data_IF_361757543414
#
_entry.id   IF_361757543414
#
_cell.length_a   1.000
_cell.length_b   1.000
_cell.length_c   1.000
_cell.angle_alpha   90.00
_cell.angle_beta   90.00
_cell.angle_gamma   90.00
#
_symmetry.space_group_name_H-M   'P 1'
#
loop_
_entity.id
_entity.type
_entity.pdbx_description
1 polymer ?
#
# COMPACT_ATOMS: atom_id res chain seq x y z
N UNK A 1 32.61 3.98 -28.82
CA UNK A 1 31.06 4.05 -28.79
C UNK A 1 31.23 4.22 -27.36
N UNK A 2 30.22 5.54 -27.18
CA UNK A 2 30.58 5.95 -25.43
C UNK A 2 29.72 4.79 -25.14
N UNK A 3 30.06 4.27 -23.88
CA UNK A 3 28.85 3.34 -22.75
C UNK A 3 28.16 4.38 -21.81
N UNK A 4 26.51 4.58 -22.65
CA UNK A 4 25.51 5.48 -22.54
C UNK A 4 24.97 3.77 -21.54
N UNK A 5 24.31 4.18 -20.21
CA UNK A 5 23.86 3.45 -19.31
C UNK A 5 22.65 3.07 -19.79
N UNK A 6 22.16 1.83 -20.05
CA UNK A 6 20.90 0.43 -20.42
C UNK A 6 19.81 1.61 -20.10
N UNK A 7 20.08 2.07 -18.65
CA UNK A 7 18.87 3.10 -17.71
C UNK A 7 18.73 3.92 -17.42
N UNK A 8 18.16 5.32 -17.86
CA UNK A 8 18.12 6.29 -16.85
C UNK A 8 17.56 6.30 -15.97
N UNK A 9 18.03 6.92 -14.76
CA UNK A 9 17.18 7.08 -13.56
C UNK A 9 16.88 8.55 -13.49
N UNK A 10 15.79 9.26 -13.57
CA UNK A 10 15.26 10.83 -13.30
C UNK A 10 14.43 10.72 -12.15
N UNK A 11 14.92 11.70 -11.51
CA UNK A 11 13.52 12.54 -10.22
C UNK A 11 12.38 12.96 -10.86
N UNK A 12 11.19 11.97 -11.03
CA UNK A 12 10.13 12.28 -11.72
C UNK A 12 9.35 13.30 -10.38
N UNK A 13 9.51 12.82 -8.93
CA UNK A 13 8.35 12.90 -8.46
C UNK A 13 9.33 12.69 -6.91
N UNK A 14 8.77 13.87 -6.25
CA UNK A 14 9.41 14.06 -4.85
C UNK A 14 8.19 14.80 -4.11
N UNK A 15 8.02 13.71 -2.83
CA UNK A 15 6.97 14.36 -1.49
C UNK A 15 7.36 13.56 -0.24
N UNK A 16 7.08 14.32 1.11
CA UNK A 16 6.96 13.90 2.24
C UNK A 16 5.80 12.81 2.73
N UNK A 17 5.62 12.18 3.29
CA UNK A 17 4.98 11.46 4.32
C UNK A 17 4.80 11.61 5.47
N UNK A 18 3.37 11.77 6.11
CA UNK A 18 2.88 11.92 7.58
C UNK A 18 3.61 10.52 8.56
N UNK A 19 3.68 9.60 7.81
CA UNK A 19 4.22 7.92 8.46
C UNK A 19 5.34 7.87 7.94
N UNK A 20 5.66 6.39 8.56
CA UNK A 20 6.83 5.85 8.03
C UNK A 20 6.89 4.77 7.00
N UNK A 21 7.21 4.05 5.91
CA UNK A 21 7.25 3.63 5.26
C UNK A 21 7.88 2.48 5.42
N UNK A 22 7.09 1.22 5.37
CA UNK A 22 7.21 -0.02 5.63
C UNK A 22 6.89 -0.63 4.22
N UNK A 23 6.99 -0.46 3.16
CA UNK A 23 7.10 -0.72 2.03
C UNK A 23 5.96 0.22 0.69
N UNK A 24 6.64 -0.09 -0.41
CA UNK A 24 5.61 0.78 -1.50
C UNK A 24 5.37 -0.40 -3.18
N UNK A 25 4.20 -0.23 -3.90
CA UNK A 25 4.39 -0.84 -4.69
C UNK A 25 3.44 -0.08 -6.21
N UNK A 26 3.88 -0.15 -7.23
CA UNK A 26 3.31 0.95 -7.98
C UNK A 26 1.55 0.09 -8.33
N UNK A 27 0.81 1.04 -8.84
CA UNK A 27 -0.44 1.21 -9.02
C UNK A 27 -1.28 2.07 -9.76
N UNK A 28 -1.28 1.65 -11.32
CA UNK A 28 -1.04 2.67 -12.60
C UNK A 28 -0.48 4.04 -12.42
N UNK A 29 -0.92 5.11 -12.22
CA UNK A 29 -0.46 6.64 -11.72
C UNK A 29 -0.55 6.70 -10.49
N UNK A 30 -0.99 5.64 -9.78
CA UNK A 30 -0.89 6.08 -8.20
C UNK A 30 0.35 4.90 -7.28
N UNK A 31 0.13 5.05 -6.37
CA UNK A 31 0.60 4.43 -5.44
C UNK A 31 0.25 3.72 -4.57
N UNK A 32 0.54 2.32 -4.14
CA UNK A 32 0.65 1.25 -2.95
C UNK A 32 1.59 1.67 -1.71
N UNK A 33 1.12 2.45 -0.70
CA UNK A 33 1.90 2.56 0.65
C UNK A 33 1.99 1.67 1.88
N UNK A 34 2.90 1.04 2.11
CA UNK A 34 2.26 0.18 3.63
C UNK A 34 2.72 1.66 5.17
N UNK A 35 1.92 1.80 5.32
CA UNK A 35 2.60 3.12 6.44
C UNK A 35 2.89 2.36 7.79
N UNK A 36 3.13 3.05 8.26
CA UNK A 36 3.12 3.10 9.98
C UNK A 36 3.12 4.20 10.89
N UNK A 37 2.30 4.39 11.30
CA UNK A 37 1.99 5.78 12.45
C UNK A 37 3.40 5.54 13.46
N UNK A 38 3.91 6.64 13.92
CA UNK A 38 4.79 6.30 15.41
C UNK A 38 4.01 7.65 15.83
N UNK A 39 2.93 7.39 16.66
CA UNK A 39 2.36 8.17 17.90
C UNK A 39 2.83 7.55 19.11
N UNK A 40 3.09 8.78 20.14
CA UNK A 40 3.85 8.94 21.73
C UNK A 40 2.96 7.65 22.23
N UNK A 41 1.82 7.68 21.75
CA UNK A 41 0.80 6.62 23.12
C UNK A 41 0.37 5.13 22.28
N UNK A 42 1.07 4.36 22.32
CA UNK A 42 1.39 3.12 21.94
C UNK A 42 1.59 2.43 20.45
N UNK A 43 1.39 1.13 20.16
CA UNK A 43 1.23 0.40 19.08
C UNK A 43 0.33 0.50 18.01
N UNK A 44 0.49 1.03 17.28
CA UNK A 44 -0.36 1.61 15.75
C UNK A 44 -0.71 0.18 15.04
N UNK A 45 -1.73 0.16 14.31
CA UNK A 45 -2.01 -0.33 13.41
C UNK A 45 -1.25 -0.35 12.08
N UNK A 46 -0.48 -1.01 11.31
CA UNK A 46 -0.47 -0.73 9.78
C UNK A 46 -1.13 -0.70 9.17
N UNK A 47 -1.53 0.60 8.20
CA UNK A 47 -2.23 1.44 7.65
C UNK A 47 -1.25 0.95 5.53
N UNK A 48 -2.64 0.30 4.73
CA UNK A 48 -2.51 0.50 3.54
C UNK A 48 -3.06 1.34 2.51
N UNK A 49 -2.24 2.46 2.27
CA UNK A 49 -2.37 3.57 1.16
C UNK A 49 -2.71 3.72 0.23
N UNK A 50 -3.28 3.91 -0.61
CA UNK A 50 -3.41 4.42 -2.11
C UNK A 50 -2.71 5.78 -2.21
N UNK A 51 -2.25 5.79 -2.52
CA UNK A 51 -1.57 7.64 -2.84
C UNK A 51 -1.62 8.26 -4.17
N UNK A 52 -2.09 9.15 -4.46
CA UNK A 52 -2.08 10.04 -5.62
C UNK A 52 -0.32 10.95 -5.43
N UNK A 53 0.39 10.67 -6.04
CA UNK A 53 1.62 11.51 -5.90
C UNK A 53 1.59 12.90 -6.99
N UNK A 54 1.65 13.86 -6.16
CA UNK A 54 1.64 15.12 -6.45
C UNK A 54 3.38 15.97 -6.40
N UNK A 55 3.55 17.14 -7.23
CA UNK A 55 4.61 17.49 -7.09
C UNK A 55 4.76 18.58 -5.93
N UNK A 56 5.60 17.85 -4.79
CA UNK A 56 6.09 18.44 -3.28
C UNK A 56 5.12 18.29 -2.07
N UNK A 57 3.57 16.89 -2.52
CA UNK A 57 2.68 16.88 -1.74
C UNK A 57 2.43 15.77 -2.58
N UNK A 58 1.04 14.86 -1.45
CA UNK A 58 0.09 13.47 -2.47
C UNK A 58 -0.87 13.81 -1.35
N UNK A 59 -1.89 13.06 -2.61
CA UNK A 59 -3.55 13.11 -2.17
C UNK A 59 -3.70 11.79 -1.53
N UNK A 60 -4.44 11.44 -0.34
CA UNK A 60 -4.92 9.71 -0.35
C UNK A 60 -6.26 9.39 -0.72
N UNK A 61 -6.35 8.67 -1.74
CA UNK A 61 -7.46 8.37 -2.34
C UNK A 61 -8.01 6.86 -1.63
N UNK A 62 -7.23 6.35 -0.70
CA UNK A 62 -7.95 5.37 0.27
C UNK A 62 -6.75 4.96 1.19
N UNK A 63 -7.54 4.44 2.47
CA UNK A 63 -6.87 4.03 3.48
C UNK A 63 -7.45 2.96 4.18
N UNK A 64 -6.70 2.16 4.62
CA UNK A 64 -7.32 0.94 5.21
C UNK A 64 -6.35 0.21 6.42
N UNK A 65 -6.96 0.05 7.81
CA UNK A 65 -6.07 -0.17 9.28
C UNK A 65 -6.40 -1.99 9.10
N UNK A 66 -4.70 -1.89 9.02
CA UNK A 66 -5.15 -3.59 8.99
C UNK A 66 -4.64 -4.08 10.22
N UNK A 67 -5.43 -5.41 10.77
CA UNK A 67 -5.81 -5.47 12.06
C UNK A 67 -4.61 -7.10 12.39
N UNK A 68 -3.71 -6.89 12.21
CA UNK A 68 -3.25 -8.31 12.29
C UNK A 68 -2.67 -8.84 13.51
N UNK A 69 -2.33 -10.15 13.77
CA UNK A 69 -2.34 -10.64 15.28
C UNK A 69 -1.01 -9.88 16.04
N UNK A 70 -1.53 -9.70 17.03
CA UNK A 70 0.34 -9.07 17.72
C UNK A 70 0.77 -7.71 17.28
N UNK A 71 -0.30 -7.26 16.28
CA UNK A 71 0.20 -5.53 16.26
C UNK A 71 0.66 -4.75 17.05
N UNK A 72 0.20 -4.78 18.34
CA UNK A 72 0.76 -4.00 19.44
C UNK A 72 2.38 -4.52 20.18
N UNK A 73 3.05 -5.05 19.20
CA UNK A 73 4.08 -5.64 19.63
C UNK A 73 5.41 -5.55 18.43
N UNK A 74 4.67 -4.91 17.63
CA UNK A 74 5.21 -4.65 16.38
C UNK A 74 6.08 -3.26 15.88
N UNK A 75 7.04 -2.85 15.12
CA UNK A 75 7.38 -1.50 14.65
C UNK A 75 7.01 -1.89 13.00
N UNK A 76 7.53 -0.67 12.59
CA UNK A 76 7.18 0.19 11.34
C UNK A 76 8.49 -1.65 10.56
N UNK A 77 9.66 -1.30 10.96
CA UNK A 77 10.20 -2.76 10.83
C UNK A 77 10.14 -4.20 10.77
N UNK A 78 8.62 -4.14 11.21
CA UNK A 78 8.19 -5.76 11.24
C UNK A 78 7.04 -5.56 10.25
N UNK A 79 7.16 -4.77 9.05
CA UNK A 79 6.22 -4.84 8.23
C UNK A 79 6.95 -5.17 7.16
N UNK A 80 5.95 -5.26 6.28
CA UNK A 80 6.61 -5.48 4.30
C UNK A 80 5.59 -5.53 3.63
N UNK A 81 5.80 -4.99 2.56
CA UNK A 81 4.83 -4.76 1.35
C UNK A 81 6.12 -5.33 0.13
N UNK A 82 5.29 -6.75 -0.44
CA UNK A 82 5.39 -6.98 -1.65
C UNK A 82 4.52 -6.62 -3.03
N UNK A 83 4.96 -6.45 -4.06
CA UNK A 83 4.64 -6.13 -5.05
C UNK A 83 4.29 -7.27 -6.27
N UNK A 84 3.01 -8.08 -6.56
CA UNK A 84 2.84 -9.25 -7.37
C UNK A 84 1.87 -7.84 -8.52
N UNK A 85 3.38 -7.33 -9.43
CA UNK A 85 3.07 -6.48 -10.53
C UNK A 85 1.90 -7.35 -11.63
N UNK A 86 2.21 -8.60 -11.91
CA UNK A 86 1.52 -9.16 -13.21
C UNK A 86 -0.25 -9.47 -12.94
N UNK A 87 -0.20 -9.53 -11.14
CA UNK A 87 -1.94 -9.56 -10.51
C UNK A 87 -2.18 -8.84 -10.14
N UNK A 88 -1.59 -7.40 -9.71
CA UNK A 88 -2.15 -6.15 -9.56
C UNK A 88 -2.35 -6.77 -7.77
N UNK A 89 -1.58 -7.79 -7.26
CA UNK A 89 -1.58 -7.87 -6.04
C UNK A 89 -0.43 -7.45 -4.99
N UNK A 90 -1.00 -7.00 -3.96
CA UNK A 90 0.31 -6.86 -2.42
C UNK A 90 0.01 -7.98 -1.59
N UNK A 91 1.35 -8.04 -1.13
CA UNK A 91 1.45 -8.91 0.24
C UNK A 91 1.66 -8.33 1.01
N UNK A 92 0.83 -7.78 2.13
CA UNK A 92 1.55 -7.93 3.17
C UNK A 92 1.70 -8.29 4.36
N UNK A 93 2.97 -8.34 4.59
CA UNK A 93 3.61 -9.56 5.54
C UNK A 93 4.06 -8.76 6.76
N UNK A 94 4.02 -9.71 7.93
CA UNK A 94 3.98 -9.34 9.27
C UNK A 94 4.93 -10.67 9.57
N UNK A 95 5.44 -10.71 11.41
CA UNK A 95 5.72 -12.07 12.09
C UNK A 95 4.88 -13.10 12.17
N UNK A 96 3.46 -12.37 12.00
CA UNK A 96 2.63 -13.46 12.41
C UNK A 96 1.41 -14.37 10.91
N UNK A 97 1.64 -12.86 10.24
CA UNK A 97 0.29 -12.85 9.14
C UNK A 97 0.88 -12.51 7.87
N UNK A 98 0.13 -13.04 6.84
CA UNK A 98 0.12 -12.30 5.20
C UNK A 98 -1.00 -12.44 4.64
N UNK A 99 -1.38 -10.85 4.82
CA UNK A 99 -2.26 -10.64 3.81
C UNK A 99 -2.30 -10.19 2.58
N UNK A 100 -2.90 -10.85 1.39
CA UNK A 100 -3.25 -10.28 0.19
C UNK A 100 -4.13 -9.36 -0.37
N UNK A 101 -3.52 -8.26 -0.07
CA UNK A 101 -4.37 -6.80 -0.73
C UNK A 101 -4.99 -7.05 -2.56
N UNK A 102 -5.43 -7.35 -2.81
CA UNK A 102 -6.16 -6.67 -4.70
C UNK A 102 -6.97 -4.94 -4.61
N UNK A 103 -7.08 -4.69 -5.22
CA UNK A 103 -7.46 -3.30 -6.28
C UNK A 103 -8.88 -3.76 -6.33
N UNK A 104 -10.41 -3.44 -5.63
CA UNK A 104 -11.85 -3.70 -6.07
C UNK A 104 -12.20 -3.85 -7.67
N UNK A 105 -11.84 -4.13 -8.17
CA UNK A 105 -12.57 -4.26 -9.55
C UNK A 105 -14.29 -4.23 -9.58
N UNK A 106 -14.81 -3.81 -10.64
CA UNK A 106 -16.32 -3.57 -10.46
C UNK A 106 -16.92 -4.97 -10.39
N UNK A 107 -16.28 -6.00 -11.00
CA UNK A 107 -16.79 -7.73 -10.65
C UNK A 107 -16.97 -7.63 -9.21
N UNK A 108 -16.28 -7.68 -8.68
CA UNK A 108 -15.97 -7.51 -7.21
C UNK A 108 -17.38 -7.37 -6.57
N UNK A 109 -17.68 -5.74 -6.84
CA UNK A 109 -18.50 -5.15 -6.36
C UNK A 109 -19.94 -5.81 -6.89
N UNK A 110 -20.11 -6.22 -7.49
CA UNK A 110 -21.43 -7.11 -8.47
C UNK A 110 -21.01 -8.57 -8.21
N UNK A 111 -20.38 -9.26 -7.80
CA UNK A 111 -20.06 -10.57 -7.04
C UNK A 111 -20.32 -10.38 -5.75
N UNK A 112 -20.33 -8.93 -5.01
CA UNK A 112 -20.90 -8.58 -3.86
C UNK A 112 -22.35 -8.31 -3.50
N UNK A 113 -22.57 -7.97 -4.52
CA UNK A 113 -24.41 -7.35 -4.37
C UNK A 113 -24.91 -8.78 -4.42
N UNK A 114 -24.81 -9.53 -5.61
CA UNK A 114 -25.02 -11.38 -5.76
C UNK A 114 -25.37 -11.54 -4.88
N UNK A 115 -24.13 -11.77 -3.80
CA UNK A 115 -24.14 -12.67 -2.84
C UNK A 115 -24.81 -12.70 -1.34
N UNK A 116 -24.76 -11.17 -1.40
CA UNK A 116 -26.02 -10.21 -0.15
C UNK A 116 -27.07 -9.98 -0.50
N UNK A 117 -27.94 -10.37 -2.13
CA UNK A 117 -29.37 -10.37 -2.54
C UNK A 117 -29.28 -8.72 -2.31
N UNK A 118 -28.72 -7.77 -2.47
CA UNK A 118 -29.01 -6.39 -2.50
C UNK A 118 -29.29 -6.29 -4.18
N UNK A 119 -30.80 -6.39 -4.92
CA UNK A 119 -30.81 -6.19 -5.89
C UNK A 119 -31.96 -4.55 -5.64
N UNK A 120 -31.22 -3.84 -6.46
CA UNK A 120 -32.07 -2.51 -6.04
C UNK A 120 -32.68 -2.86 -7.40
#
# INVERSE_FOLDING_TARGET
TPDWPQYLVENILCFQTDFLICGIGPLNEHLVVLGYWKDEEGSQRPQLHVLEPRLGDYSSICTDNLSLRGYHQYTASDYYLECIAEDNCYLVVSPKDIVVASPYDADDRIDWLIEHFKFE
#
